data_IF_112334878741
#
_entry.id   IF_112334878741
#
_cell.length_a   1.000
_cell.length_b   1.000
_cell.length_c   1.000
_cell.angle_alpha   90.00
_cell.angle_beta   90.00
_cell.angle_gamma   90.00
#
_symmetry.space_group_name_H-M   'P 1'
#
loop_
_entity.id
_entity.type
_entity.pdbx_description
1 polymer ?
#
# COMPACT_ATOMS: atom_id res chain seq x y z
N UNK A 1 56.30 -7.82 31.93
CA UNK A 1 55.85 -7.24 30.50
C UNK A 1 55.64 -8.55 29.39
N UNK A 2 54.16 -8.35 29.41
CA UNK A 2 53.33 -8.31 28.56
C UNK A 2 53.76 -8.80 27.11
N UNK A 3 52.80 -9.69 27.05
CA UNK A 3 52.22 -10.09 25.99
C UNK A 3 50.94 -11.07 25.85
N UNK A 4 50.02 -10.89 26.88
CA UNK A 4 48.32 -11.44 26.33
C UNK A 4 47.88 -10.31 24.81
N UNK A 5 48.14 -11.59 24.01
CA UNK A 5 47.83 -11.05 22.68
C UNK A 5 46.57 -11.79 22.39
N UNK A 6 45.70 -11.54 22.72
CA UNK A 6 44.49 -11.46 21.38
C UNK A 6 44.15 -12.71 20.86
N UNK A 7 43.18 -13.99 22.20
CA UNK A 7 42.08 -14.68 21.75
C UNK A 7 40.80 -14.18 21.69
N UNK A 8 40.82 -13.11 20.65
CA UNK A 8 39.67 -12.51 20.36
C UNK A 8 39.59 -12.66 18.73
N UNK A 9 39.22 -14.29 18.31
CA UNK A 9 38.78 -14.67 16.91
C UNK A 9 37.53 -14.99 16.93
N UNK A 10 36.48 -14.62 16.98
CA UNK A 10 34.87 -15.11 16.64
C UNK A 10 34.03 -14.84 17.55
N UNK A 11 33.80 -13.29 17.56
CA UNK A 11 32.64 -12.69 17.27
C UNK A 11 32.12 -11.72 15.67
N UNK A 12 32.55 -12.20 14.66
CA UNK A 12 32.04 -11.68 13.44
C UNK A 12 32.04 -13.05 12.54
N UNK A 13 30.41 -13.15 12.32
CA UNK A 13 29.85 -14.14 11.53
C UNK A 13 28.32 -14.69 12.12
N UNK A 14 27.45 -14.22 12.51
CA UNK A 14 26.18 -14.12 13.06
C UNK A 14 25.38 -12.99 12.53
N UNK A 15 25.64 -12.11 11.34
CA UNK A 15 24.72 -11.67 10.40
C UNK A 15 23.51 -12.60 9.96
N UNK A 16 22.91 -13.07 10.68
CA UNK A 16 21.13 -13.62 10.47
C UNK A 16 20.87 -12.64 9.25
N UNK A 17 21.55 -12.60 7.75
CA UNK A 17 20.80 -12.59 6.90
C UNK A 17 19.03 -12.75 6.95
N UNK A 18 18.39 -12.07 7.48
CA UNK A 18 16.95 -12.10 7.27
C UNK A 18 16.72 -12.32 5.77
N UNK A 19 16.37 -13.72 4.96
CA UNK A 19 16.17 -14.24 4.37
C UNK A 19 14.54 -13.58 3.98
N UNK A 20 14.49 -12.55 3.01
CA UNK A 20 13.08 -12.10 2.79
C UNK A 20 12.82 -13.01 2.02
N UNK A 21 11.77 -13.37 1.82
CA UNK A 21 11.31 -14.28 0.64
C UNK A 21 10.68 -13.66 -0.59
N UNK A 22 11.47 -13.71 -1.54
CA UNK A 22 11.41 -12.14 -2.58
C UNK A 22 10.29 -13.32 -3.61
N UNK A 23 9.23 -13.25 -4.29
CA UNK A 23 8.22 -13.90 -5.00
C UNK A 23 9.65 -13.80 -6.27
N UNK A 24 9.03 -15.03 -7.62
CA UNK A 24 9.50 -14.73 -9.17
C UNK A 24 8.99 -13.70 -9.49
N UNK A 25 9.61 -13.05 -10.63
CA UNK A 25 8.89 -11.95 -11.58
C UNK A 25 7.52 -12.32 -12.34
N UNK A 26 6.62 -11.56 -12.18
CA UNK A 26 5.72 -11.36 -12.74
C UNK A 26 5.24 -10.46 -13.31
N UNK A 27 5.28 -10.55 -14.81
CA UNK A 27 4.90 -9.32 -15.87
C UNK A 27 3.56 -8.85 -15.30
N UNK A 28 2.43 -9.59 -15.17
CA UNK A 28 1.20 -9.03 -14.67
C UNK A 28 1.16 -8.65 -13.46
N UNK A 29 1.66 -8.85 -12.49
CA UNK A 29 1.78 -7.48 -11.09
C UNK A 29 2.43 -6.42 -11.95
N UNK A 30 3.37 -6.57 -12.80
CA UNK A 30 3.97 -5.24 -13.30
C UNK A 30 2.79 -4.20 -13.85
N UNK A 31 2.17 -5.00 -14.58
CA UNK A 31 1.18 -3.81 -15.74
C UNK A 31 -0.04 -4.08 -14.86
N UNK A 32 -0.32 -4.97 -13.84
CA UNK A 32 -1.77 -4.58 -12.92
C UNK A 32 -1.11 -3.09 -12.20
N UNK A 33 0.07 -3.20 -11.98
CA UNK A 33 0.50 -1.76 -10.62
C UNK A 33 0.62 -0.42 -11.79
N UNK A 34 0.92 -0.65 -12.79
CA UNK A 34 0.47 0.49 -13.63
C UNK A 34 -0.52 0.93 -14.06
N UNK A 35 -1.77 -0.24 -14.43
CA UNK A 35 -2.77 -0.11 -14.90
C UNK A 35 -3.39 0.55 -13.15
N UNK A 36 -3.20 0.37 -12.52
CA UNK A 36 -4.03 0.53 -11.38
C UNK A 36 -3.24 2.02 -10.61
N UNK A 37 -2.50 2.63 -11.27
CA UNK A 37 -1.74 3.68 -11.20
C UNK A 37 -2.38 4.71 -11.63
N UNK A 38 -2.76 4.27 -12.54
CA UNK A 38 -3.38 5.19 -14.01
C UNK A 38 -4.56 5.46 -13.60
N UNK A 39 -5.31 4.68 -13.43
CA UNK A 39 -6.80 4.56 -12.57
C UNK A 39 -7.30 5.62 -11.40
N UNK A 40 -6.34 5.53 -10.54
CA UNK A 40 -6.45 6.10 -9.08
C UNK A 40 -5.82 6.84 -9.24
N UNK A 41 -4.69 7.73 -10.08
CA UNK A 41 -3.98 8.87 -10.31
C UNK A 41 -4.98 9.99 -10.47
N UNK A 42 -6.06 9.02 -12.09
CA UNK A 42 -6.91 10.07 -12.61
C UNK A 42 -8.02 10.02 -11.97
N UNK A 43 -8.38 9.44 -11.00
CA UNK A 43 -9.35 9.65 -10.41
C UNK A 43 -8.73 11.21 -8.80
N UNK A 44 -7.33 10.95 -8.47
CA UNK A 44 -7.23 11.98 -7.60
C UNK A 44 -7.21 13.54 -8.50
N UNK A 45 -6.52 13.26 -9.69
CA UNK A 45 -6.68 14.41 -9.96
C UNK A 45 -7.80 15.27 -10.80
N UNK A 46 -8.58 14.28 -11.09
CA UNK A 46 -10.22 14.85 -10.74
C UNK A 46 -10.62 15.37 -9.36
N UNK A 47 -10.61 14.85 -8.83
CA UNK A 47 -11.11 15.48 -6.82
C UNK A 47 -9.92 16.53 -6.44
N UNK A 48 -9.28 16.64 -6.68
CA UNK A 48 -8.51 18.16 -6.82
C UNK A 48 -8.57 19.14 -7.88
N UNK A 49 -8.79 19.11 -8.96
CA UNK A 49 -9.52 19.95 -9.95
C UNK A 49 -10.74 20.80 -9.30
N UNK A 50 -11.89 19.90 -9.17
CA UNK A 50 -13.02 19.86 -8.11
C UNK A 50 -12.56 20.86 -6.53
N UNK A 51 -12.09 19.94 -6.02
CA UNK A 51 -11.78 20.88 -4.68
C UNK A 51 -11.54 22.31 -4.71
N UNK A 52 -11.78 23.39 -3.53
CA UNK A 52 -11.18 24.63 -3.59
C UNK A 52 -9.95 24.61 -2.87
N UNK A 53 -9.50 25.50 -3.27
CA UNK A 53 -7.89 25.50 -3.00
C UNK A 53 -7.40 25.97 -1.47
N UNK A 54 -8.26 27.22 -1.15
CA UNK A 54 -7.35 27.05 0.70
C UNK A 54 -8.68 28.55 1.18
N UNK A 55 -9.01 28.13 1.95
CA UNK A 55 -10.45 29.01 2.57
C UNK A 55 -11.95 29.22 1.93
N UNK A 56 -12.67 28.18 2.87
CA UNK A 56 -14.37 28.67 2.36
C UNK A 56 -14.16 30.08 2.69
N UNK A 57 -14.88 30.56 1.74
CA UNK A 57 -16.22 31.42 1.65
C UNK A 57 -17.02 30.93 1.76
N UNK A 58 -17.86 31.02 3.45
CA UNK A 58 -18.80 30.64 3.31
C UNK A 58 -18.92 29.31 3.23
N UNK A 59 -19.41 28.04 4.54
CA UNK A 59 -19.40 26.74 4.81
C UNK A 59 -21.16 26.69 4.01
N UNK A 60 -21.07 25.87 2.79
CA UNK A 60 -22.51 25.32 2.32
C UNK A 60 -23.17 25.20 3.39
N UNK A 61 -24.64 25.53 2.96
CA UNK A 61 -25.64 25.18 4.28
C UNK A 61 -26.18 23.54 4.42
N UNK A 62 -25.58 22.61 3.37
CA UNK A 62 -24.89 21.11 3.62
C UNK A 62 -23.68 21.03 3.18
N UNK A 63 -22.72 20.17 3.87
CA UNK A 63 -21.83 19.69 3.98
C UNK A 63 -21.82 18.63 2.28
N UNK A 64 -22.49 18.23 2.10
CA UNK A 64 -22.76 17.36 1.04
C UNK A 64 -22.58 18.02 -0.59
N UNK A 65 -23.08 19.33 -0.40
CA UNK A 65 -23.35 20.28 -1.65
C UNK A 65 -21.93 20.23 -2.26
N UNK A 66 -20.99 20.39 -1.25
CA UNK A 66 -19.70 20.47 -1.40
C UNK A 66 -18.81 19.45 -2.30
N UNK A 67 -18.10 19.92 -3.57
CA UNK A 67 -17.08 19.17 -4.34
C UNK A 67 -16.44 18.36 -3.67
N UNK A 68 -15.46 18.53 -2.68
CA UNK A 68 -14.72 18.11 -1.94
C UNK A 68 -15.16 16.73 -1.16
N UNK A 69 -16.89 16.51 -0.84
CA UNK A 69 -17.38 16.12 0.14
C UNK A 69 -17.19 14.44 -0.12
N UNK A 70 -16.90 13.88 0.51
CA UNK A 70 -17.07 12.55 0.65
C UNK A 70 -18.01 11.60 0.09
N UNK A 71 -19.01 12.17 0.40
CA UNK A 71 -20.56 11.68 -0.79
C UNK A 71 -19.77 11.48 -2.20
N UNK A 72 -19.27 12.11 -2.95
CA UNK A 72 -18.66 12.44 -4.08
C UNK A 72 -17.66 11.32 -4.37
N UNK A 73 -16.89 10.70 -3.43
CA UNK A 73 -16.00 9.48 -3.36
C UNK A 73 -15.89 8.36 -3.01
N UNK A 74 -17.13 7.94 -2.70
CA UNK A 74 -17.55 6.53 -2.27
C UNK A 74 -17.29 5.40 -3.36
N UNK A 75 -17.64 5.41 -4.35
CA UNK A 75 -17.19 4.66 -5.63
C UNK A 75 -15.85 4.50 -5.83
N UNK A 76 -14.74 6.13 -5.96
CA UNK A 76 -13.16 6.07 -6.42
C UNK A 76 -12.70 5.13 -5.47
N UNK A 77 -13.35 5.00 -3.70
CA UNK A 77 -11.93 4.39 -2.91
C UNK A 77 -12.81 3.12 -3.10
N UNK A 78 -13.80 2.91 -3.44
CA UNK A 78 -14.26 1.21 -3.42
C UNK A 78 -13.83 0.64 -4.73
N UNK A 79 -13.62 1.25 -5.99
CA UNK A 79 -13.28 0.89 -6.85
C UNK A 79 -11.59 0.45 -6.96
N UNK A 80 -10.85 1.64 -6.17
CA UNK A 80 -9.44 1.79 -6.03
C UNK A 80 -8.91 0.28 -4.86
N UNK A 81 -9.97 -0.19 -3.73
CA UNK A 81 -9.91 -1.01 -3.02
C UNK A 81 -9.93 -2.53 -3.87
N UNK A 82 -11.00 -2.59 -4.86
CA UNK A 82 -11.54 -3.65 -5.63
C UNK A 82 -10.20 -4.11 -6.91
N UNK A 83 -9.40 -3.06 -7.31
CA UNK A 83 -8.49 -3.14 -7.83
C UNK A 83 -7.00 -3.70 -7.15
N UNK A 84 -7.43 -2.77 -5.76
CA UNK A 84 -5.82 -3.66 -4.68
C UNK A 84 -5.82 -4.85 -4.66
N UNK A 85 -7.01 -5.11 -4.04
CA UNK A 85 -7.55 -6.56 -3.87
C UNK A 85 -7.28 -7.87 -5.04
N UNK A 86 -7.55 -6.95 -5.82
CA UNK A 86 -6.75 -8.00 -7.33
C UNK A 86 -5.52 -7.96 -7.25
N UNK A 87 -4.86 -7.32 -6.79
CA UNK A 87 -3.32 -6.97 -7.01
C UNK A 87 -3.08 -7.96 -5.73
N UNK A 88 -3.48 -8.47 -5.04
CA UNK A 88 -3.40 -9.07 -3.29
C UNK A 88 -3.48 -10.50 -3.68
N UNK A 89 -4.59 -10.52 -4.58
CA UNK A 89 -5.31 -12.10 -5.22
C UNK A 89 -4.12 -12.35 -5.92
N UNK A 90 -3.65 -11.80 -7.35
CA UNK A 90 -2.60 -11.99 -7.95
C UNK A 90 -1.39 -12.52 -7.25
N UNK A 91 -0.95 -11.78 -6.60
CA UNK A 91 0.51 -12.35 -5.76
C UNK A 91 0.44 -13.18 -4.48
N UNK A 92 -0.72 -13.54 -4.25
CA UNK A 92 -1.09 -14.47 -3.46
C UNK A 92 -0.89 -15.94 -4.43
N UNK A 93 -1.31 -15.98 -5.42
CA UNK A 93 -1.44 -17.62 -6.50
C UNK A 93 -0.39 -17.44 -7.16
N UNK A 94 0.09 -15.99 -7.60
CA UNK A 94 2.08 -15.89 -8.14
C UNK A 94 3.37 -17.13 -6.83
N UNK A 95 2.34 -17.00 -5.93
CA UNK A 95 3.27 -18.99 -5.38
C UNK A 95 2.93 -19.88 -5.74
N UNK A 96 4.07 -19.86 -6.68
CA UNK A 96 4.20 -21.70 -6.76
C UNK A 96 4.03 -22.52 -5.52
N UNK A 97 3.71 -22.19 -4.39
CA UNK A 97 3.32 -22.55 -2.77
C UNK A 97 2.48 -21.84 -2.18
N UNK A 98 1.24 -21.73 -2.33
CA UNK A 98 0.04 -21.41 -1.55
C UNK A 98 -0.14 -21.93 -0.55
N UNK A 99 0.84 -23.21 -0.01
CA UNK A 99 0.92 -23.92 1.02
C UNK A 99 2.19 -23.57 1.89
N UNK A 100 2.73 -22.56 1.69
CA UNK A 100 3.74 -21.52 2.24
C UNK A 100 3.08 -20.54 3.25
N UNK A 101 1.79 -20.36 2.86
CA UNK A 101 1.09 -19.30 3.69
C UNK A 101 0.26 -20.02 4.59
N UNK A 102 0.40 -19.92 6.03
CA UNK A 102 -0.17 -20.44 7.15
C UNK A 102 -1.77 -19.96 7.26
N UNK A 103 -2.50 -20.76 7.85
CA UNK A 103 -4.36 -20.90 7.72
C UNK A 103 -3.94 -19.29 8.30
N UNK A 104 -3.63 -19.26 9.68
CA UNK A 104 -3.54 -17.41 9.93
C UNK A 104 -3.17 -16.34 8.86
N UNK A 105 -2.21 -16.55 8.34
CA UNK A 105 -2.10 -15.36 7.52
C UNK A 105 -2.89 -15.24 6.49
N UNK A 106 -3.73 -16.65 6.04
CA UNK A 106 -4.59 -16.18 4.76
C UNK A 106 -5.67 -15.72 5.66
N UNK A 107 -6.31 -15.56 6.77
CA UNK A 107 -7.37 -15.11 7.59
C UNK A 107 -6.95 -13.80 8.04
N UNK A 108 -5.87 -13.56 8.12
CA UNK A 108 -5.85 -11.60 8.34
C UNK A 108 -5.61 -11.49 7.24
N UNK A 109 -4.92 -12.17 5.70
CA UNK A 109 -5.25 -11.23 4.31
C UNK A 109 -6.47 -11.07 4.44
N UNK A 110 -7.29 -12.40 4.33
CA UNK A 110 -9.16 -12.31 4.18
C UNK A 110 -9.65 -11.11 4.66
N UNK A 111 -9.00 -10.61 6.19
CA UNK A 111 -9.74 -9.70 6.78
C UNK A 111 -9.35 -8.26 6.53
N UNK A 112 -7.80 -8.21 5.61
CA UNK A 112 -7.55 -7.06 5.03
C UNK A 112 -8.28 -7.24 3.50
N UNK A 113 -8.76 -8.24 2.54
CA UNK A 113 -9.42 -8.30 1.49
C UNK A 113 -11.02 -7.50 1.83
N UNK A 114 -11.52 -8.18 3.04
CA UNK A 114 -13.03 -8.46 3.08
C UNK A 114 -13.76 -7.23 4.08
N UNK A 115 -12.58 -6.18 4.38
CA UNK A 115 -12.97 -4.98 5.31
C UNK A 115 -12.61 -3.78 4.57
N UNK A 116 -13.50 -2.59 4.35
CA UNK A 116 -13.15 -1.22 4.04
C UNK A 116 -11.97 -0.94 4.80
N UNK A 117 -11.99 -0.93 6.11
CA UNK A 117 -11.00 -0.42 7.36
C UNK A 117 -10.22 -1.09 7.88
N UNK A 118 -9.52 -2.22 7.65
CA UNK A 118 -9.05 -3.50 8.49
C UNK A 118 -8.53 -2.73 10.07
N UNK A 119 -8.36 -3.68 10.71
CA UNK A 119 -8.12 -3.27 12.18
C UNK A 119 -6.37 -3.61 11.97
N UNK A 120 -5.74 -4.24 11.14
CA UNK A 120 -4.68 -4.75 10.77
C UNK A 120 -3.58 -3.75 10.19
N UNK A 121 -4.65 -2.63 9.29
CA UNK A 121 -3.85 -1.28 8.90
C UNK A 121 -3.35 -0.13 9.65
N UNK A 122 -2.27 0.11 9.76
CA UNK A 122 -1.51 1.07 10.51
C UNK A 122 -1.22 2.16 9.58
N UNK A 123 -1.16 2.85 9.88
CA UNK A 123 -0.69 4.60 8.97
C UNK A 123 -0.42 4.16 7.77
N UNK A 124 -1.55 3.58 7.07
CA UNK A 124 -1.85 2.78 5.90
C UNK A 124 -0.40 1.62 5.33
N UNK A 125 -0.02 1.15 6.46
CA UNK A 125 0.59 0.02 6.01
C UNK A 125 0.25 -1.45 6.92
N UNK A 126 0.15 -2.52 6.30
CA UNK A 126 -0.70 -3.87 6.65
C UNK A 126 0.26 -3.97 7.86
N UNK A 127 -0.37 -4.72 9.06
CA UNK A 127 0.15 -5.60 9.82
C UNK A 127 -0.22 -6.59 9.94
N UNK A 128 0.67 -7.79 9.67
CA UNK A 128 0.66 -9.18 9.09
C UNK A 128 1.56 -10.18 10.63
N UNK A 129 1.05 -10.79 11.28
CA UNK A 129 1.53 -11.11 12.61
C UNK A 129 2.80 -12.22 11.79
N UNK A 130 2.83 -12.40 10.54
CA UNK A 130 3.56 -14.00 9.96
C UNK A 130 4.32 -13.57 8.84
N UNK A 131 4.93 -14.12 8.55
CA UNK A 131 6.31 -14.05 7.15
C UNK A 131 5.76 -14.45 6.22
N UNK A 132 5.19 -12.78 5.27
CA UNK A 132 4.90 -12.92 3.99
C UNK A 132 5.69 -12.80 2.83
N UNK A 133 5.54 -12.77 1.98
CA UNK A 133 6.75 -12.24 0.56
C UNK A 133 6.16 -10.53 1.09
N UNK A 134 7.61 -10.14 0.22
CA UNK A 134 7.71 -8.73 0.15
C UNK A 134 6.74 -7.81 -1.04
N UNK A 135 6.84 -8.91 -1.86
CA UNK A 135 5.09 -8.37 -2.92
C UNK A 135 3.87 -8.66 -2.14
N UNK A 136 3.75 -9.34 -1.90
CA UNK A 136 2.33 -9.41 -0.88
C UNK A 136 1.85 -8.44 -0.06
N UNK A 137 3.32 -8.28 0.79
CA UNK A 137 3.42 -7.59 1.69
C UNK A 137 3.07 -5.50 0.87
N UNK A 138 3.69 -5.70 0.07
CA UNK A 138 3.45 -4.54 -1.20
C UNK A 138 2.13 -4.35 -1.08
N UNK A 139 1.24 -5.16 -1.49
CA UNK A 139 -0.09 -4.59 -2.29
C UNK A 139 -0.93 -4.68 -0.79
N UNK A 140 -1.01 -5.26 0.04
CA UNK A 140 -1.68 -5.15 1.19
C UNK A 140 -1.35 -3.79 1.58
N UNK A 141 0.16 -3.46 2.01
CA UNK A 141 0.35 -1.99 2.25
C UNK A 141 -0.37 -0.65 1.28
N UNK A 142 -0.17 -0.93 0.19
CA UNK A 142 -0.98 -0.22 -1.21
C UNK A 142 -2.66 -0.30 -0.54
N UNK A 143 -3.17 -1.31 -0.10
CA UNK A 143 -4.68 -1.20 0.21
C UNK A 143 -5.04 -0.22 1.50
N UNK A 144 -3.93 -0.77 2.21
CA UNK A 144 -3.99 0.09 3.42
C UNK A 144 -4.41 1.48 3.46
N UNK A 145 -3.37 1.90 2.40
CA UNK A 145 -2.93 3.49 1.91
C UNK A 145 -4.27 3.68 1.74
N UNK A 146 -5.04 2.85 0.42
CA UNK A 146 -6.19 3.69 0.16
C UNK A 146 -7.55 3.80 1.52
N UNK A 147 -7.62 2.39 2.32
CA UNK A 147 -8.18 2.69 3.26
C UNK A 147 -8.46 3.91 4.30
N UNK A 148 -6.81 4.31 4.89
CA UNK A 148 -6.44 5.41 5.42
C UNK A 148 -7.06 6.41 5.04
N UNK A 149 -6.79 6.56 3.46
CA UNK A 149 -7.15 7.56 2.92
C UNK A 149 -8.79 8.14 3.29
N UNK A 150 -9.46 6.88 2.73
CA UNK A 150 -11.21 7.36 3.05
C UNK A 150 -11.28 7.50 4.62
N UNK A 151 -10.73 6.83 5.93
CA UNK A 151 -10.74 7.46 6.79
C UNK A 151 -10.55 8.72 6.90
N UNK A 152 -9.44 9.44 6.60
CA UNK A 152 -9.51 10.69 7.10
C UNK A 152 -10.21 11.53 6.10
N UNK A 153 -10.56 11.03 4.91
CA UNK A 153 -11.77 12.08 4.24
C UNK A 153 -13.26 11.57 5.04
N UNK A 154 -13.46 10.66 5.85
CA UNK A 154 -14.58 10.24 6.82
C UNK A 154 -14.46 11.50 7.88
N UNK A 155 -12.75 11.84 8.90
CA UNK A 155 -12.00 12.13 9.56
C UNK A 155 -12.51 13.91 9.48
N UNK A 156 -11.91 14.10 8.08
CA UNK A 156 -12.05 15.43 7.89
C UNK A 156 -13.40 16.60 8.42
N UNK A 157 -13.06 17.71 8.09
CA UNK A 157 -14.28 18.98 8.60
C UNK A 157 -15.16 18.87 7.62
N UNK A 158 -16.00 18.62 8.15
CA UNK A 158 -17.43 18.43 7.16
C UNK A 158 -17.36 17.42 6.34
N UNK A 159 -16.41 16.27 6.35
CA UNK A 159 -15.98 15.23 5.26
C UNK A 159 -15.19 15.95 4.36
N UNK A 160 -14.47 17.05 4.35
CA UNK A 160 -14.44 17.09 2.47
C UNK A 160 -12.82 17.78 2.79
N UNK A 161 -12.42 17.06 1.74
CA UNK A 161 -11.35 17.27 1.27
C UNK A 161 -10.76 18.89 0.61
N UNK A 162 -9.57 19.42 0.97
CA UNK A 162 -9.29 20.71 -0.06
C UNK A 162 -8.07 19.67 -0.72
N UNK A 163 -7.79 20.95 -1.88
CA UNK A 163 -7.02 20.56 -2.62
C UNK A 163 -5.71 19.80 -2.69
N UNK A 164 -5.17 20.39 -1.70
CA UNK A 164 -3.57 20.32 -1.25
C UNK A 164 -3.77 18.46 -0.30
N UNK A 165 -5.14 18.51 0.11
CA UNK A 165 -5.16 16.82 0.33
C UNK A 165 -5.10 16.11 -0.90
N UNK A 166 -5.70 16.23 -1.91
CA UNK A 166 -5.35 15.14 -2.98
C UNK A 166 -4.07 15.16 -4.01
N UNK A 167 -3.48 16.60 -3.81
CA UNK A 167 -2.17 16.54 -4.32
C UNK A 167 -0.93 15.40 -3.34
N UNK A 168 -0.93 15.48 -1.72
CA UNK A 168 -0.51 15.02 -1.21
C UNK A 168 -0.65 13.37 -1.08
N UNK A 169 -1.90 13.12 -2.10
CA UNK A 169 -2.57 11.32 -1.65
C UNK A 169 -1.68 10.95 -3.40
N UNK A 170 -1.71 12.16 -4.70
CA UNK A 170 -0.52 11.70 -5.75
C UNK A 170 0.64 11.25 -5.16
N UNK A 171 0.86 12.24 -4.07
CA UNK A 171 2.48 11.91 -4.21
C UNK A 171 2.82 10.46 -3.27
N UNK A 172 2.17 10.25 -2.28
CA UNK A 172 2.10 8.88 -1.25
C UNK A 172 1.49 7.88 -2.35
N UNK A 173 1.02 7.82 -3.09
CA UNK A 173 0.58 6.97 -4.15
C UNK A 173 1.52 6.87 -5.46
N UNK A 174 2.18 7.46 -5.99
CA UNK A 174 3.48 7.57 -6.66
C UNK A 174 4.59 6.57 -6.37
N UNK A 175 4.62 7.08 -4.40
CA UNK A 175 6.10 6.57 -3.79
C UNK A 175 5.84 4.90 -4.04
N UNK A 176 4.34 5.04 -3.41
CA UNK A 176 4.31 3.49 -2.97
C UNK A 176 4.52 2.54 -4.72
N UNK A 177 3.97 2.96 -5.79
CA UNK A 177 3.84 2.61 -6.78
C UNK A 177 5.41 2.11 -7.17
N UNK A 178 6.13 3.11 -7.16
CA UNK A 178 7.57 3.06 -7.69
C UNK A 178 8.63 2.21 -6.51
N UNK A 179 8.08 2.46 -5.35
CA UNK A 179 8.65 1.15 -4.23
C UNK A 179 8.47 -0.37 -4.70
N UNK A 180 6.61 -0.44 -5.19
CA UNK A 180 6.07 -1.84 -5.89
C UNK A 180 6.64 -2.31 -7.20
N UNK A 181 7.24 -1.07 -8.11
CA UNK A 181 7.63 -1.51 -9.18
C UNK A 181 9.38 -1.57 -9.00
N UNK A 182 9.82 -0.85 -7.90
CA UNK A 182 11.47 -1.29 -7.84
C UNK A 182 11.52 -2.79 -7.63
N UNK A 183 10.85 -3.39 -6.54
CA UNK A 183 10.80 -4.57 -5.56
C UNK A 183 10.39 -5.44 -6.57
N UNK A 184 9.97 -5.79 -7.73
CA UNK A 184 9.99 -6.48 -8.68
C UNK A 184 10.65 -6.25 -10.18
N UNK A 185 11.16 -5.10 -10.58
CA UNK A 185 12.11 -5.51 -11.53
C UNK A 185 13.77 -5.98 -10.62
N UNK A 186 13.96 -5.78 -9.42
CA UNK A 186 14.94 -6.34 -8.64
C UNK A 186 14.74 -7.86 -8.69
N UNK A 187 13.96 -8.59 -9.05
CA UNK A 187 13.81 -9.87 -8.97
C UNK A 187 13.57 -9.87 -11.02
N UNK A 188 13.31 -9.16 -11.88
CA UNK A 188 13.87 -9.72 -12.90
C UNK A 188 14.85 -9.48 -13.42
N UNK A 189 16.04 -8.80 -12.79
CA UNK A 189 17.60 -8.74 -12.99
C UNK A 189 17.95 -10.00 -12.13
N UNK A 190 17.51 -10.24 -11.12
CA UNK A 190 18.17 -11.46 -10.38
C UNK A 190 17.94 -12.90 -10.95
N UNK A 191 17.14 -12.99 -12.02
CA UNK A 191 16.88 -13.97 -12.77
C UNK A 191 17.47 -13.89 -13.80
N UNK A 192 18.45 -12.97 -14.20
CA UNK A 192 19.41 -13.16 -15.33
C UNK A 192 20.59 -13.60 -15.37
N UNK A 193 21.16 -13.92 -14.03
CA UNK A 193 21.95 -14.60 -13.82
C UNK A 193 22.12 -16.56 -13.53
#
# INVERSE_FOLDING_TARGET
MIRRLTLVIGVFLLQACTVTFVQPYDEKLVDGTEAFYKEVSKGLIEAESKSLEHRNPVIPLKPESNPGHISHYKLFYSSAMVSANSLIIRAMVNRGKVDEIGLSVHKEIETIISEAVPSNCKDGKSVITEKITLTLQNYLDLKCLISNWEVQHLSAQNETLKKGNWEGRQISLMNMIVNIQKAESFKYEAQVN
#
